data_IF_908270584544
#
_entry.id   IF_908270584544
#
_cell.length_a   1.000
_cell.length_b   1.000
_cell.length_c   1.000
_cell.angle_alpha   90.00
_cell.angle_beta   90.00
_cell.angle_gamma   90.00
#
_symmetry.space_group_name_H-M   'P 1'
#
loop_
_entity.id
_entity.type
_entity.pdbx_description
1 polymer ?
#
# COMPACT_ATOMS: atom_id res chain seq x y z
N UNK A 1 67.35 18.24 3.53
CA UNK A 1 66.27 19.13 4.42
C UNK A 1 66.56 20.12 4.94
N UNK A 2 66.15 21.70 4.41
CA UNK A 2 66.02 22.68 4.67
C UNK A 2 64.52 23.98 4.25
N UNK A 3 64.10 23.11 5.19
CA UNK A 3 62.71 23.83 5.41
C UNK A 3 62.49 24.54 6.64
N UNK A 4 63.17 24.06 7.50
CA UNK A 4 63.06 24.93 8.88
C UNK A 4 64.39 25.62 8.68
N UNK A 5 63.91 27.00 8.58
CA UNK A 5 64.59 28.20 9.36
C UNK A 5 65.16 28.10 10.76
N UNK A 6 66.07 27.20 10.95
CA UNK A 6 67.01 27.65 12.14
C UNK A 6 67.17 29.12 12.14
N UNK A 7 66.93 29.60 13.50
CA UNK A 7 66.89 31.34 13.76
C UNK A 7 65.79 31.68 13.41
N UNK A 8 64.60 31.79 14.38
CA UNK A 8 63.59 32.72 14.37
C UNK A 8 63.55 32.40 16.54
N UNK A 9 63.41 33.67 16.81
CA UNK A 9 64.11 33.50 18.57
C UNK A 9 62.17 33.53 18.83
N UNK A 10 61.60 32.40 18.84
CA UNK A 10 60.46 32.10 19.00
C UNK A 10 59.94 30.68 19.12
N UNK A 11 58.64 29.71 19.42
CA UNK A 11 58.42 28.39 19.46
C UNK A 11 58.04 28.61 17.58
N UNK A 12 57.75 26.98 17.48
CA UNK A 12 57.77 27.15 16.01
C UNK A 12 56.34 27.33 15.74
N UNK A 13 55.46 27.57 16.42
CA UNK A 13 54.04 28.03 16.71
C UNK A 13 53.53 29.35 16.44
N UNK A 14 54.72 30.01 16.38
CA UNK A 14 54.44 31.56 16.63
C UNK A 14 54.18 31.66 15.20
N UNK A 15 53.38 32.87 15.41
CA UNK A 15 52.82 33.49 14.03
C UNK A 15 53.99 34.07 13.47
N UNK A 16 54.34 33.67 12.71
CA UNK A 16 54.98 34.13 11.23
C UNK A 16 54.61 35.63 10.89
N UNK A 17 55.18 36.94 10.51
CA UNK A 17 55.10 37.69 9.37
C UNK A 17 54.21 37.75 8.21
N UNK A 18 53.36 38.04 7.32
CA UNK A 18 52.49 37.63 6.32
C UNK A 18 53.45 38.21 5.88
N UNK A 19 54.06 37.74 4.65
CA UNK A 19 54.50 37.78 3.46
C UNK A 19 54.45 39.23 2.74
N UNK A 20 55.66 40.26 2.79
CA UNK A 20 55.29 41.85 2.82
C UNK A 20 54.76 41.91 1.24
N UNK A 21 55.07 40.46 0.52
CA UNK A 21 54.65 40.71 -1.13
C UNK A 21 53.25 39.80 -1.25
N UNK A 22 52.65 39.86 -0.47
CA UNK A 22 51.40 38.95 -0.57
C UNK A 22 50.16 39.31 0.09
N UNK A 23 48.99 39.38 -0.67
CA UNK A 23 47.91 40.15 0.50
C UNK A 23 48.11 39.72 1.85
N UNK A 24 47.55 40.34 2.95
CA UNK A 24 47.58 40.41 4.52
C UNK A 24 46.54 38.94 4.86
N UNK A 25 47.34 38.10 4.73
CA UNK A 25 46.19 37.02 5.40
C UNK A 25 46.47 36.17 6.55
N UNK A 26 45.72 34.82 7.13
CA UNK A 26 46.16 34.93 8.61
C UNK A 26 47.37 34.11 8.49
N UNK A 27 48.28 35.01 9.95
CA UNK A 27 49.54 34.29 9.91
C UNK A 27 49.89 32.94 10.56
N UNK A 28 50.33 32.25 9.84
CA UNK A 28 50.84 30.98 10.31
C UNK A 28 52.00 30.18 10.81
N UNK A 29 52.66 29.48 11.33
CA UNK A 29 54.09 29.27 11.99
C UNK A 29 55.15 28.22 11.12
N UNK A 30 54.66 28.04 10.12
CA UNK A 30 55.68 27.50 8.46
C UNK A 30 55.76 27.85 7.58
N UNK A 31 57.01 28.29 7.33
CA UNK A 31 57.36 29.47 6.36
C UNK A 31 56.63 28.91 4.97
N UNK A 32 56.95 27.60 4.81
CA UNK A 32 57.09 26.91 3.35
C UNK A 32 55.37 26.61 3.20
N UNK A 33 54.63 26.59 4.37
CA UNK A 33 53.17 26.35 4.31
C UNK A 33 52.56 27.49 4.16
N UNK A 34 52.85 28.59 4.84
CA UNK A 34 52.23 29.57 5.04
C UNK A 34 52.38 30.69 3.32
N UNK A 35 53.57 30.71 2.60
CA UNK A 35 53.82 30.75 1.60
C UNK A 35 52.80 30.12 0.38
N UNK A 36 52.64 28.90 0.96
CA UNK A 36 52.28 28.13 -0.41
C UNK A 36 50.58 27.91 0.09
N UNK A 37 50.12 28.27 1.14
CA UNK A 37 48.68 28.68 1.55
C UNK A 37 48.49 29.96 0.85
N UNK A 38 49.28 30.74 1.07
CA UNK A 38 48.69 31.90 0.16
C UNK A 38 48.79 32.43 -0.74
N UNK A 39 49.71 31.13 -1.20
CA UNK A 39 49.60 31.28 -2.92
C UNK A 39 48.28 31.03 -3.56
N UNK A 40 48.35 29.81 -2.78
CA UNK A 40 46.14 28.74 -3.07
C UNK A 40 45.19 29.79 -3.23
N UNK A 41 45.51 30.92 -1.89
CA UNK A 41 44.33 31.99 -1.34
C UNK A 41 44.06 32.79 -2.58
N UNK A 42 45.59 33.31 -3.07
CA UNK A 42 45.81 34.14 -4.23
C UNK A 42 44.99 33.36 -5.42
N UNK A 43 45.27 32.03 -5.81
CA UNK A 43 44.15 31.66 -7.16
C UNK A 43 42.67 32.02 -6.85
N UNK A 44 42.60 32.90 -8.06
CA UNK A 44 41.33 32.98 -8.40
C UNK A 44 40.47 32.09 -9.57
N UNK A 45 39.30 31.99 -8.79
CA UNK A 45 38.76 31.07 -9.65
C UNK A 45 37.09 31.47 -10.34
N UNK A 46 37.23 31.10 -11.90
CA UNK A 46 36.27 31.94 -12.59
C UNK A 46 34.66 31.06 -12.35
N UNK A 47 33.80 31.80 -12.40
CA UNK A 47 32.67 31.11 -11.48
C UNK A 47 31.36 31.88 -12.85
N UNK A 48 30.33 31.25 -13.37
CA UNK A 48 29.40 31.87 -14.24
C UNK A 48 28.68 32.41 -13.32
N UNK A 49 27.79 33.78 -13.91
CA UNK A 49 26.75 34.50 -13.08
C UNK A 49 25.87 35.43 -13.81
N UNK A 50 24.54 34.68 -14.17
CA UNK A 50 23.79 34.65 -15.05
C UNK A 50 22.73 36.46 -14.37
N UNK A 51 23.23 37.13 -15.32
CA UNK A 51 21.80 38.41 -15.15
C UNK A 51 20.81 38.08 -15.75
N UNK A 52 19.27 38.22 -15.17
CA UNK A 52 17.70 38.02 -15.81
C UNK A 52 17.47 39.17 -16.21
N UNK A 53 18.82 40.53 -16.90
CA UNK A 53 18.18 41.45 -16.97
C UNK A 53 18.02 41.41 -18.64
N UNK A 54 16.70 41.66 -19.16
CA UNK A 54 17.05 42.03 -20.55
C UNK A 54 18.19 42.72 -21.65
N UNK A 55 18.72 42.01 -22.29
CA UNK A 55 19.32 43.11 -23.07
C UNK A 55 19.19 43.47 -24.49
N UNK A 56 18.65 44.25 -24.92
CA UNK A 56 17.92 44.28 -26.56
C UNK A 56 19.26 44.00 -27.54
N UNK A 57 19.57 43.61 -28.50
CA UNK A 57 20.85 43.76 -29.69
C UNK A 57 19.75 44.55 -30.44
N UNK A 58 20.46 46.23 -30.54
CA UNK A 58 19.94 46.83 -31.94
C UNK A 58 19.99 46.50 -32.97
N UNK A 59 19.06 46.76 -34.26
CA UNK A 59 19.14 46.41 -35.27
C UNK A 59 20.44 46.71 -35.94
N UNK A 60 20.76 45.47 -36.94
CA UNK A 60 21.66 45.84 -37.84
C UNK A 60 23.29 45.64 -36.93
N UNK A 61 23.21 45.49 -35.94
CA UNK A 61 24.61 44.97 -35.24
C UNK A 61 24.62 43.85 -34.49
N UNK A 62 25.85 43.33 -34.31
CA UNK A 62 26.05 41.86 -33.54
C UNK A 62 26.64 42.24 -31.93
N UNK A 63 26.99 43.56 -31.57
CA UNK A 63 27.31 43.63 -30.59
C UNK A 63 26.84 44.74 -30.01
N UNK A 64 26.71 44.93 -28.24
CA UNK A 64 25.80 45.70 -27.38
C UNK A 64 26.68 46.75 -26.81
N UNK A 65 26.50 47.64 -26.59
CA UNK A 65 26.66 48.57 -25.11
C UNK A 65 26.17 48.68 -24.16
N UNK A 66 26.65 48.17 -22.69
CA UNK A 66 25.41 47.68 -22.16
C UNK A 66 25.25 48.97 -21.23
N UNK A 67 24.10 49.21 -21.26
CA UNK A 67 23.25 50.14 -20.41
C UNK A 67 23.38 50.09 -19.02
N UNK A 68 22.92 51.31 -17.83
CA UNK A 68 23.05 51.02 -16.14
C UNK A 68 22.48 50.05 -15.83
N UNK A 69 21.26 49.39 -16.18
CA UNK A 69 20.54 48.40 -16.13
C UNK A 69 20.95 46.96 -16.60
N UNK A 70 21.68 47.32 -17.55
CA UNK A 70 22.36 45.88 -18.28
C UNK A 70 23.88 45.12 -17.95
N UNK A 71 24.42 45.77 -16.63
CA UNK A 71 25.67 46.18 -16.40
C UNK A 71 25.54 44.33 -15.68
N UNK A 72 26.45 43.89 -15.09
CA UNK A 72 26.94 42.86 -14.48
C UNK A 72 26.20 42.97 -13.35
N UNK A 73 25.76 42.00 -12.23
CA UNK A 73 25.78 42.33 -11.06
C UNK A 73 26.22 42.55 -10.12
N UNK A 74 28.00 42.46 -9.96
CA UNK A 74 28.60 43.37 -9.80
C UNK A 74 29.67 44.36 -10.74
N UNK A 75 29.21 45.09 -10.03
CA UNK A 75 29.58 46.65 -10.94
C UNK A 75 31.34 46.57 -11.26
N UNK A 76 31.95 45.73 -9.99
CA UNK A 76 33.40 45.57 -10.92
C UNK A 76 34.19 45.00 -11.97
N UNK A 77 34.62 45.76 -12.70
CA UNK A 77 35.29 44.74 -13.95
C UNK A 77 36.98 44.35 -13.70
N UNK A 78 37.76 43.61 -14.34
CA UNK A 78 38.79 43.21 -14.73
C UNK A 78 39.40 43.25 -15.61
N UNK A 79 40.40 43.33 -16.46
CA UNK A 79 40.91 43.17 -17.55
C UNK A 79 42.32 42.37 -17.35
N UNK A 80 42.72 42.81 -16.24
CA UNK A 80 44.24 41.81 -16.57
C UNK A 80 44.11 40.08 -15.65
N UNK A 81 44.62 39.45 -14.91
CA UNK A 81 45.09 38.39 -14.72
C UNK A 81 45.10 37.83 -13.46
N UNK A 82 45.00 38.62 -12.54
CA UNK A 82 44.61 38.27 -11.27
C UNK A 82 43.63 38.98 -10.50
N UNK A 83 43.11 40.66 -10.65
CA UNK A 83 42.00 41.17 -9.98
C UNK A 83 40.70 40.65 -10.00
N UNK A 84 40.14 41.30 -8.76
CA UNK A 84 38.79 40.36 -8.79
C UNK A 84 37.64 41.08 -9.53
N UNK A 85 36.18 40.66 -9.77
CA UNK A 85 35.49 41.14 -10.61
C UNK A 85 34.86 40.60 -12.04
N UNK A 86 34.25 41.16 -12.74
CA UNK A 86 33.70 40.43 -14.23
C UNK A 86 34.88 40.73 -14.53
N UNK A 87 35.09 39.35 -15.94
CA UNK A 87 36.25 39.61 -16.36
C UNK A 87 35.88 40.03 -18.03
N UNK A 88 36.92 41.68 -18.67
CA UNK A 88 36.17 41.79 -19.83
C UNK A 88 37.78 41.89 -20.24
N UNK A 89 37.82 41.66 -21.58
CA UNK A 89 39.02 42.42 -22.17
C UNK A 89 39.11 43.73 -22.21
N UNK A 90 40.40 44.37 -22.29
CA UNK A 90 40.80 46.09 -22.90
C UNK A 90 40.29 46.15 -24.45
N UNK A 91 39.63 46.69 -25.09
CA UNK A 91 38.86 47.03 -26.04
C UNK A 91 39.61 47.59 -27.03
N UNK A 92 40.45 46.63 -27.84
CA UNK A 92 41.15 46.91 -28.72
C UNK A 92 41.67 48.21 -30.00
N UNK A 93 40.15 48.59 -30.16
CA UNK A 93 39.97 49.38 -31.02
C UNK A 93 39.14 50.20 -31.05
N UNK A 94 37.69 50.78 -31.64
CA UNK A 94 37.20 51.73 -31.54
C UNK A 94 36.15 51.23 -30.72
N UNK A 95 35.73 51.49 -29.40
CA UNK A 95 34.26 51.06 -28.94
C UNK A 95 32.98 51.28 -29.48
N UNK A 96 32.42 50.53 -29.70
CA UNK A 96 31.10 50.86 -30.32
C UNK A 96 31.52 50.64 -31.48
N UNK A 97 32.22 49.50 -31.80
CA UNK A 97 32.28 48.21 -33.00
C UNK A 97 32.47 46.75 -32.74
N UNK A 98 31.78 45.67 -33.38
CA UNK A 98 32.56 44.11 -32.52
C UNK A 98 33.60 44.53 -32.58
N UNK A 99 34.24 43.42 -31.83
CA UNK A 99 35.64 42.87 -31.48
C UNK A 99 35.47 41.42 -31.29
N UNK A 100 36.62 40.90 -31.80
CA UNK A 100 37.16 39.45 -31.19
C UNK A 100 38.13 39.62 -30.28
N UNK A 101 38.84 40.57 -29.51
CA UNK A 101 39.38 40.69 -28.09
C UNK A 101 39.38 39.65 -26.97
N UNK A 102 40.15 38.43 -26.99
CA UNK A 102 40.06 37.54 -26.06
C UNK A 102 40.85 37.65 -24.79
N UNK A 103 40.57 37.29 -23.58
CA UNK A 103 41.49 36.74 -22.76
C UNK A 103 41.88 35.90 -22.88
N UNK A 104 43.01 35.05 -23.23
CA UNK A 104 43.60 33.34 -23.10
C UNK A 104 43.19 32.58 -21.94
N UNK A 105 42.45 31.42 -22.19
CA UNK A 105 41.67 30.62 -21.74
C UNK A 105 41.99 29.76 -21.80
N UNK A 106 41.60 28.12 -21.03
CA UNK A 106 42.11 26.67 -21.15
C UNK A 106 42.30 26.84 -22.82
N UNK A 107 40.86 26.85 -23.69
CA UNK A 107 41.54 26.54 -25.72
C UNK A 107 40.98 27.99 -25.45
N UNK A 108 41.13 27.90 -27.27
CA UNK A 108 40.78 29.62 -28.15
C UNK A 108 39.40 29.71 -28.15
N UNK A 109 38.36 28.50 -28.00
CA UNK A 109 37.11 28.62 -27.36
C UNK A 109 36.02 28.96 -26.36
N UNK A 110 37.29 28.87 -25.58
CA UNK A 110 36.62 29.21 -24.27
C UNK A 110 37.89 30.48 -23.60
N UNK A 111 37.64 31.68 -24.28
CA UNK A 111 38.99 32.57 -22.95
C UNK A 111 38.02 33.02 -22.23
N UNK A 112 38.68 33.72 -21.56
CA UNK A 112 37.98 34.10 -19.88
C UNK A 112 36.95 35.02 -19.81
N UNK A 113 36.73 35.86 -20.83
CA UNK A 113 36.21 36.57 -20.59
C UNK A 113 34.52 36.03 -21.85
N UNK A 114 34.33 34.99 -22.03
CA UNK A 114 33.31 34.74 -22.80
C UNK A 114 32.42 34.26 -21.48
N UNK A 115 30.95 35.40 -22.88
CA UNK A 115 29.50 35.26 -21.67
C UNK A 115 28.61 34.47 -22.29
N UNK A 116 28.51 33.56 -21.36
CA UNK A 116 26.72 33.09 -22.58
C UNK A 116 25.56 33.50 -22.54
N UNK A 117 25.28 33.26 -23.76
CA UNK A 117 23.96 33.87 -24.44
C UNK A 117 22.64 33.21 -24.34
N UNK A 118 21.67 33.46 -24.15
CA UNK A 118 20.47 32.77 -24.07
C UNK A 118 19.15 33.73 -24.23
N UNK A 119 18.12 33.22 -25.01
CA UNK A 119 17.06 33.79 -25.06
C UNK A 119 16.67 34.70 -23.73
N UNK A 120 15.95 35.81 -23.89
CA UNK A 120 15.72 36.23 -22.79
C UNK A 120 13.97 35.98 -22.30
N UNK A 121 13.27 35.32 -23.16
CA UNK A 121 11.93 34.59 -22.69
C UNK A 121 11.77 33.64 -22.81
N UNK A 122 12.52 32.41 -23.41
CA UNK A 122 12.87 30.80 -23.07
C UNK A 122 13.89 30.58 -22.46
N UNK A 123 15.10 31.40 -21.99
CA UNK A 123 16.52 30.68 -21.47
C UNK A 123 17.44 29.78 -22.43
N UNK A 124 16.44 29.64 -23.45
CA UNK A 124 17.33 28.52 -24.34
C UNK A 124 18.65 29.38 -25.09
N UNK A 125 19.29 28.55 -25.49
CA UNK A 125 20.71 28.99 -26.38
C UNK A 125 20.33 29.32 -27.30
N UNK A 126 20.68 30.38 -28.04
CA UNK A 126 20.95 31.02 -29.23
C UNK A 126 21.34 30.37 -30.27
N UNK A 127 20.73 29.86 -31.51
CA UNK A 127 21.62 29.19 -32.05
C UNK A 127 21.62 30.18 -33.43
N UNK A 128 23.01 29.78 -34.26
CA UNK A 128 23.66 30.11 -35.42
C UNK A 128 24.20 29.57 -35.99
N UNK A 129 23.56 28.82 -37.54
CA UNK A 129 24.25 27.63 -37.93
C UNK A 129 24.54 26.65 -37.28
N UNK A 130 23.89 26.01 -36.26
CA UNK A 130 23.91 24.89 -35.17
C UNK A 130 24.95 24.97 -34.36
N UNK A 131 25.03 26.39 -34.18
CA UNK A 131 26.29 26.71 -33.22
C UNK A 131 26.05 27.35 -32.08
N UNK A 132 26.07 27.55 -30.61
CA UNK A 132 25.51 28.14 -29.69
C UNK A 132 26.29 29.67 -29.99
N UNK A 133 25.13 31.04 -29.83
CA UNK A 133 25.59 31.99 -29.90
C UNK A 133 26.15 32.35 -28.50
N UNK A 134 27.30 33.04 -28.75
CA UNK A 134 28.19 33.50 -27.32
C UNK A 134 28.46 35.01 -27.39
N UNK A 135 28.80 35.80 -25.73
CA UNK A 135 29.31 36.90 -26.06
C UNK A 135 31.01 37.48 -25.94
N UNK A 136 31.59 38.27 -26.02
CA UNK A 136 33.05 38.43 -25.45
C UNK A 136 32.55 39.75 -24.72
N UNK A 137 33.19 40.02 -23.74
CA UNK A 137 32.96 40.84 -22.80
C UNK A 137 34.33 41.77 -23.14
N UNK A 138 34.12 43.34 -23.33
CA UNK A 138 34.55 44.36 -23.64
C UNK A 138 34.89 45.43 -22.78
N UNK A 139 35.71 46.14 -21.89
CA UNK A 139 35.99 46.89 -21.46
C UNK A 139 36.14 48.44 -22.63
N UNK A 140 35.91 49.69 -22.01
CA UNK A 140 36.22 50.52 -23.09
C UNK A 140 37.83 50.96 -22.82
N UNK A 141 38.15 50.71 -21.46
CA UNK A 141 39.31 51.40 -20.87
C UNK A 141 39.74 49.89 -20.05
N UNK A 142 41.31 49.73 -20.42
CA UNK A 142 42.10 49.06 -19.91
C UNK A 142 42.50 48.71 -18.12
N UNK A 143 42.59 47.58 -18.06
CA UNK A 143 42.84 47.95 -16.09
C UNK A 143 41.86 47.19 -15.55
N UNK A 144 41.73 47.96 -14.10
CA UNK A 144 40.29 47.22 -13.10
C UNK A 144 39.31 48.74 -12.97
N UNK A 145 37.97 48.67 -12.69
CA UNK A 145 37.36 49.68 -12.38
C UNK A 145 35.49 49.19 -11.83
N UNK A 146 35.10 50.37 -11.98
CA UNK A 146 33.46 50.46 -11.59
C UNK A 146 33.25 50.69 -13.37
N UNK A 147 32.15 49.42 -13.46
CA UNK A 147 31.77 49.41 -15.03
C UNK A 147 30.68 50.75 -14.28
N UNK A 148 30.21 51.48 -15.96
CA UNK A 148 29.37 52.37 -15.78
C UNK A 148 28.51 52.16 -17.35
N UNK A 149 27.47 52.97 -17.63
CA UNK A 149 27.20 53.21 -18.80
C UNK A 149 27.42 54.46 -19.76
N UNK A 150 28.45 55.04 -19.17
CA UNK A 150 29.14 56.66 -19.12
C UNK A 150 30.90 56.12 -19.62
N UNK A 151 31.32 56.53 -20.61
CA UNK A 151 32.81 56.94 -20.84
C UNK A 151 33.30 57.47 -19.50
N UNK A 152 34.36 56.79 -19.06
CA UNK A 152 35.23 55.82 -19.61
C UNK A 152 35.30 54.50 -19.63
N UNK A 153 34.04 54.26 -18.11
CA UNK A 153 34.41 52.45 -17.47
C UNK A 153 32.82 51.92 -18.58
N UNK A 154 32.75 51.76 -19.68
CA UNK A 154 31.68 51.62 -20.33
C UNK A 154 32.00 49.74 -20.88
N UNK A 155 31.37 49.40 -20.66
CA UNK A 155 31.11 47.17 -21.26
C UNK A 155 30.33 47.26 -22.32
N UNK A 156 30.72 46.43 -23.38
CA UNK A 156 30.81 45.72 -24.89
C UNK A 156 30.36 44.19 -24.68
N UNK A 157 29.64 43.56 -25.04
CA UNK A 157 29.76 42.49 -25.15
C UNK A 157 29.58 43.03 -27.01
N UNK A 158 30.13 41.47 -27.58
CA UNK A 158 30.30 41.23 -28.71
C UNK A 158 29.70 39.94 -29.42
N UNK A 159 28.69 39.53 -30.06
CA UNK A 159 28.62 38.13 -30.20
C UNK A 159 29.21 37.32 -31.21
N UNK A 160 29.30 36.11 -30.60
CA UNK A 160 30.37 35.00 -31.18
C UNK A 160 29.64 33.73 -31.23
N UNK A 161 30.20 33.16 -31.96
CA UNK A 161 30.28 31.40 -32.35
C UNK A 161 31.27 30.45 -32.73
N UNK A 162 31.20 29.75 -32.43
CA UNK A 162 32.44 28.76 -32.68
C UNK A 162 32.55 28.34 -34.31
N UNK A 163 33.80 28.68 -34.51
CA UNK A 163 33.86 28.65 -36.10
C UNK A 163 33.47 26.94 -36.43
N UNK A 164 33.49 27.01 -38.23
CA UNK A 164 33.05 25.99 -38.64
C UNK A 164 33.91 24.41 -38.41
N UNK A 165 35.20 24.93 -37.95
CA UNK A 165 36.50 24.18 -37.71
C UNK A 165 36.72 23.55 -36.22
N UNK A 166 35.82 24.07 -35.12
CA UNK A 166 35.50 24.11 -33.40
C UNK A 166 37.05 24.32 -33.41
N UNK A 167 37.69 25.31 -33.66
CA UNK A 167 38.47 25.71 -32.82
C UNK A 167 39.33 27.00 -32.56
N UNK A 168 38.46 28.09 -32.62
CA UNK A 168 38.22 29.15 -32.42
C UNK A 168 36.71 29.77 -32.72
N UNK A 169 36.98 31.09 -32.23
CA UNK A 169 35.76 32.05 -32.37
C UNK A 169 35.28 32.98 -33.48
N UNK A 170 34.43 32.91 -33.99
CA UNK A 170 34.03 34.10 -35.04
C UNK A 170 32.75 34.82 -34.70
N UNK A 171 32.67 35.83 -35.40
CA UNK A 171 31.94 37.17 -35.07
C UNK A 171 30.79 36.39 -35.61
N UNK A 172 29.12 36.43 -34.89
CA UNK A 172 28.27 36.11 -35.25
C UNK A 172 27.63 36.64 -36.32
N UNK A 173 26.97 35.98 -37.72
CA UNK A 173 26.34 37.38 -38.37
C UNK A 173 25.10 37.56 -37.97
N UNK A 174 24.88 39.12 -38.13
CA UNK A 174 24.28 40.19 -37.51
C UNK A 174 22.71 39.52 -37.54
N UNK A 175 22.69 38.71 -38.67
CA UNK A 175 20.89 38.33 -39.02
C UNK A 175 20.49 37.28 -37.70
N UNK A 176 21.64 37.20 -37.73
CA UNK A 176 21.39 35.70 -36.06
C UNK A 176 20.68 36.05 -35.16
N UNK A 177 21.12 37.25 -34.74
CA UNK A 177 21.34 37.84 -32.97
C UNK A 177 20.79 39.86 -33.68
N UNK A 178 20.23 40.24 -34.38
CA UNK A 178 19.90 41.59 -34.46
C UNK A 178 18.73 41.41 -33.74
N UNK A 179 17.79 42.27 -33.06
CA UNK A 179 16.79 42.65 -32.40
C UNK A 179 16.10 41.33 -31.17
N UNK A 180 17.20 40.43 -31.14
CA UNK A 180 16.73 39.50 -30.18
C UNK A 180 17.15 39.92 -28.40
N UNK A 181 16.47 39.86 -27.78
CA UNK A 181 16.50 40.07 -26.33
C UNK A 181 16.92 39.05 -25.52
N UNK A 182 18.19 38.95 -24.63
CA UNK A 182 18.88 38.10 -24.71
C UNK A 182 19.38 38.03 -23.22
N UNK A 183 19.79 37.39 -22.48
CA UNK A 183 20.37 37.31 -20.99
C UNK A 183 21.29 36.90 -21.01
N UNK A 184 22.95 37.31 -20.29
CA UNK A 184 23.73 37.39 -19.73
C UNK A 184 24.76 36.66 -18.83
N UNK A 185 25.55 35.85 -19.33
CA UNK A 185 25.33 34.72 -17.75
C UNK A 185 27.46 35.20 -18.09
N UNK A 186 27.93 36.30 -16.86
CA UNK A 186 28.81 36.94 -16.96
C UNK A 186 30.16 35.94 -16.30
N UNK A 187 31.29 36.32 -16.87
CA UNK A 187 32.55 35.20 -15.88
C UNK A 187 33.40 36.06 -15.14
N UNK A 188 33.25 35.94 -13.90
CA UNK A 188 33.24 36.82 -12.86
C UNK A 188 34.43 35.85 -12.37
N UNK A 189 35.94 36.73 -11.40
CA UNK A 189 36.85 36.13 -10.58
C UNK A 189 35.96 36.02 -9.02
N UNK A 190 36.33 35.10 -8.71
CA UNK A 190 36.40 35.02 -7.13
C UNK A 190 37.65 34.78 -6.43
N UNK A 191 37.06 34.59 -4.96
CA UNK A 191 38.49 34.27 -4.01
C UNK A 191 38.25 32.86 -3.86
N UNK A 192 38.65 32.08 -3.64
CA UNK A 192 38.32 30.53 -3.11
C UNK A 192 37.63 30.59 -1.80
N UNK A 193 37.71 31.41 -0.96
CA UNK A 193 36.97 31.43 0.17
C UNK A 193 35.28 32.50 -0.21
N UNK A 194 35.10 32.93 -1.12
CA UNK A 194 33.94 33.57 -2.07
C UNK A 194 33.36 32.15 -2.56
N UNK A 195 33.69 31.23 -3.29
CA UNK A 195 33.25 30.15 -3.69
C UNK A 195 32.04 29.43 -2.58
N UNK A 196 31.22 29.30 -3.10
CA UNK A 196 29.72 28.66 -2.47
C UNK A 196 29.21 26.95 -2.72
N UNK A 197 29.02 26.28 -1.96
CA UNK A 197 28.73 25.06 -2.70
C UNK A 197 27.72 24.58 -4.08
N UNK A 198 27.25 25.75 -4.38
CA UNK A 198 26.64 26.05 -5.34
C UNK A 198 27.69 26.06 -6.89
N UNK A 199 28.63 27.11 -6.87
CA UNK A 199 29.69 26.88 -7.77
C UNK A 199 30.66 25.68 -8.18
N UNK A 200 30.74 24.86 -7.25
CA UNK A 200 31.04 23.57 -7.70
C UNK A 200 30.18 22.49 -8.08
N UNK A 201 29.03 22.98 -7.95
CA UNK A 201 27.55 22.39 -8.95
C UNK A 201 28.05 22.41 -10.63
N UNK A 202 28.83 22.02 -11.71
CA UNK A 202 28.49 21.94 -12.51
C UNK A 202 26.69 21.80 -13.39
N UNK A 203 26.11 22.40 -13.71
CA UNK A 203 24.92 21.77 -14.20
C UNK A 203 25.10 20.45 -14.97
N UNK A 204 24.32 19.96 -14.15
CA UNK A 204 24.11 18.08 -14.65
C UNK A 204 22.48 18.86 -15.04
N UNK A 205 22.48 19.34 -16.29
CA UNK A 205 21.15 19.48 -16.99
C UNK A 205 20.82 18.04 -17.73
N UNK A 206 20.23 16.93 -17.38
CA UNK A 206 19.39 15.96 -17.65
C UNK A 206 18.46 16.81 -19.05
N UNK A 207 19.07 17.09 -19.69
CA UNK A 207 17.71 17.50 -20.68
C UNK A 207 17.06 16.03 -21.00
N UNK A 208 15.56 15.96 -20.65
CA UNK A 208 14.87 15.29 -21.34
C UNK A 208 14.17 15.94 -22.21
N UNK A 209 14.24 15.05 -23.73
CA UNK A 209 13.65 16.02 -24.81
C UNK A 209 12.08 16.34 -24.52
N UNK A 210 11.68 17.37 -24.84
CA UNK A 210 10.24 18.05 -24.78
C UNK A 210 8.98 16.84 -24.89
N UNK A 211 9.58 16.34 -26.12
CA UNK A 211 8.62 14.76 -26.66
C UNK A 211 8.80 13.68 -25.63
N UNK A 212 9.70 13.08 -24.72
CA UNK A 212 9.78 12.08 -24.12
C UNK A 212 9.13 11.98 -22.77
N UNK A 213 8.00 11.45 -22.52
CA UNK A 213 7.54 10.76 -21.96
C UNK A 213 8.38 10.23 -20.74
N UNK A 214 8.22 11.42 -19.06
CA UNK A 214 8.87 10.88 -18.00
C UNK A 214 7.91 9.66 -17.87
N UNK A 215 8.21 8.61 -18.23
CA UNK A 215 7.07 7.60 -17.45
C UNK A 215 8.26 7.17 -16.01
N UNK A 216 7.32 6.52 -15.26
CA UNK A 216 8.03 6.57 -14.00
C UNK A 216 9.20 5.13 -13.97
N UNK A 217 9.04 4.52 -15.55
CA UNK A 217 10.69 3.80 -15.12
C UNK A 217 11.43 4.33 -15.85
N UNK A 218 11.62 5.56 -16.94
CA UNK A 218 12.71 6.71 -16.10
C UNK A 218 12.81 6.88 -15.43
N UNK A 219 11.83 7.65 -14.66
CA UNK A 219 12.45 8.70 -13.17
C UNK A 219 13.27 7.54 -12.55
N UNK A 220 12.91 6.29 -12.53
CA UNK A 220 13.45 5.08 -11.91
C UNK A 220 14.82 5.08 -12.36
N UNK A 221 14.96 5.04 -13.36
CA UNK A 221 16.01 4.63 -14.15
C UNK A 221 17.50 5.58 -14.03
N UNK A 222 16.82 7.10 -13.47
CA UNK A 222 17.38 7.97 -13.45
C UNK A 222 18.28 8.27 -12.12
N UNK A 223 17.56 7.83 -11.46
CA UNK A 223 18.33 7.56 -9.77
C UNK A 223 19.00 7.17 -9.62
N UNK A 224 19.90 6.09 -10.64
CA UNK A 224 21.22 5.88 -10.36
C UNK A 224 20.95 4.56 -10.22
N UNK A 225 22.48 3.76 -9.63
CA UNK A 225 22.20 2.58 -8.83
C UNK A 225 21.93 2.21 -7.82
N UNK A 226 20.99 3.46 -6.71
CA UNK A 226 21.22 3.66 -5.95
C UNK A 226 19.13 2.38 -5.72
N UNK A 227 19.74 1.22 -5.06
CA UNK A 227 18.53 0.59 -5.16
C UNK A 227 17.37 1.44 -4.55
N UNK A 228 16.02 1.61 -5.12
CA UNK A 228 14.79 2.43 -4.53
C UNK A 228 14.93 1.37 -3.04
N UNK A 229 14.66 1.84 -2.19
CA UNK A 229 14.67 1.64 -0.81
C UNK A 229 13.95 0.51 -0.35
N UNK A 230 13.32 -0.66 -0.49
CA UNK A 230 12.57 -1.50 -0.35
C UNK A 230 11.59 -1.47 0.68
N UNK A 231 11.90 -0.48 1.54
CA UNK A 231 11.03 -0.40 2.57
C UNK A 231 10.38 1.04 2.83
N UNK A 232 10.60 1.92 1.90
CA UNK A 232 9.41 2.81 1.48
C UNK A 232 8.53 2.38 0.28
N UNK A 233 7.31 2.65 1.39
CA UNK A 233 6.00 2.56 0.44
C UNK A 233 5.58 3.32 -0.99
N UNK A 234 5.44 2.86 -1.67
CA UNK A 234 5.09 3.72 -3.17
C UNK A 234 3.46 4.37 -2.96
N UNK A 235 3.55 5.31 -2.34
CA UNK A 235 2.20 6.04 -2.69
C UNK A 235 1.31 6.73 -3.78
N UNK A 236 0.35 6.14 -4.42
CA UNK A 236 -0.09 6.20 -5.42
C UNK A 236 -1.74 7.07 -5.23
N UNK A 237 -1.81 8.67 -4.50
CA UNK A 237 -2.59 9.41 -4.21
C UNK A 237 -3.53 9.51 -5.69
N UNK A 238 -4.75 9.03 -5.75
CA UNK A 238 -5.68 9.17 -6.63
C UNK A 238 -6.66 10.35 -6.41
N UNK A 239 -7.29 11.18 -7.64
CA UNK A 239 -7.90 12.61 -7.24
C UNK A 239 -9.05 12.33 -7.35
N UNK A 240 -10.37 12.76 -6.99
CA UNK A 240 -11.69 12.56 -7.34
C UNK A 240 -12.14 12.26 -8.31
N UNK A 241 -12.27 11.27 -9.11
CA UNK A 241 -12.99 10.75 -10.42
C UNK A 241 -11.88 10.29 -11.21
N UNK A 242 -10.46 10.19 -10.95
CA UNK A 242 -9.40 9.46 -11.54
C UNK A 242 -9.58 8.03 -11.33
N UNK A 243 -9.15 7.60 -12.68
CA UNK A 243 -9.09 6.23 -12.35
C UNK A 243 -7.68 5.47 -12.07
N UNK A 244 -7.02 4.93 -11.94
CA UNK A 244 -5.69 4.07 -12.51
C UNK A 244 -5.98 2.92 -12.97
N UNK A 245 -5.68 2.53 -14.39
CA UNK A 245 -5.57 1.22 -14.77
C UNK A 245 -4.19 0.44 -14.94
N UNK A 246 -4.31 -0.63 -14.61
CA UNK A 246 -2.84 -1.85 -15.45
C UNK A 246 -3.61 -2.34 -16.97
N UNK A 247 -3.01 -2.08 -17.76
CA UNK A 247 -3.71 -3.08 -18.99
C UNK A 247 -2.21 -4.00 -19.17
N UNK A 248 -2.93 -4.63 -20.30
CA UNK A 248 -1.65 -5.86 -20.87
C UNK A 248 -1.35 -4.82 -22.20
N UNK A 249 -0.77 -6.26 -23.09
CA UNK A 249 0.18 -5.51 -24.59
C UNK A 249 -1.32 -5.14 -25.53
N UNK A 250 -2.39 -5.67 -25.50
CA UNK A 250 -3.34 -5.54 -26.28
C UNK A 250 -4.23 -4.48 -25.74
N UNK A 251 -3.95 -4.01 -24.93
CA UNK A 251 -5.12 -2.98 -23.76
C UNK A 251 -6.31 -3.73 -23.11
N UNK A 252 -5.93 -4.90 -22.95
CA UNK A 252 -7.40 -5.30 -22.15
C UNK A 252 -6.48 -5.04 -20.72
N UNK A 253 -7.74 -4.09 -19.90
CA UNK A 253 -7.78 -3.69 -18.33
C UNK A 253 -7.48 -5.08 -17.58
N UNK A 254 -6.55 -4.95 -16.80
CA UNK A 254 -6.44 -6.25 -15.93
C UNK A 254 -6.64 -5.86 -14.46
N UNK A 255 -6.00 -5.16 -14.22
CA UNK A 255 -6.45 -4.21 -12.66
C UNK A 255 -7.08 -2.69 -12.84
N UNK A 256 -8.16 -2.28 -12.30
CA UNK A 256 -8.21 -0.93 -11.91
C UNK A 256 -8.45 0.06 -10.34
N UNK A 257 -8.29 1.23 -9.78
CA UNK A 257 -8.85 1.94 -8.95
C UNK A 257 -9.45 2.64 -9.47
N UNK A 258 -10.55 2.80 -8.91
CA UNK A 258 -11.18 4.18 -8.99
C UNK A 258 -11.45 4.92 -7.62
N UNK A 259 -11.31 6.16 -7.76
CA UNK A 259 -11.44 6.52 -6.26
C UNK A 259 -12.88 7.15 -6.16
N UNK A 260 -13.42 6.96 -5.39
CA UNK A 260 -15.11 7.25 -4.54
C UNK A 260 -14.93 8.75 -4.10
N UNK A 261 -15.41 9.86 -4.78
CA UNK A 261 -15.32 11.43 -4.55
C UNK A 261 -15.56 10.92 -2.66
N UNK A 262 -14.68 11.29 -2.07
CA UNK A 262 -14.45 12.50 -0.59
C UNK A 262 -15.40 11.35 0.55
N UNK A 263 -16.24 10.51 0.09
CA UNK A 263 -17.75 9.63 0.67
C UNK A 263 -17.39 8.22 0.43
N UNK A 264 -17.72 7.75 -1.08
CA UNK A 264 -18.20 7.12 -2.01
C UNK A 264 -17.02 6.16 -2.03
N UNK A 265 -17.53 4.63 -1.84
CA UNK A 265 -16.54 3.57 -1.93
C UNK A 265 -15.36 3.53 -3.27
N UNK A 266 -13.96 3.79 -2.37
CA UNK A 266 -13.03 3.41 -3.89
C UNK A 266 -13.66 1.56 -4.49
N UNK A 267 -13.44 1.59 -5.67
CA UNK A 267 -13.53 0.53 -6.43
C UNK A 267 -12.51 -0.10 -6.70
N UNK A 268 -12.04 -1.47 -6.14
CA UNK A 268 -10.97 -1.97 -7.09
C UNK A 268 -11.37 -3.41 -7.72
N UNK A 269 -11.29 -2.72 -9.29
CA UNK A 269 -11.74 -4.26 -10.12
C UNK A 269 -11.00 -4.89 -10.77
N UNK A 270 -10.81 -6.18 -10.32
CA UNK A 270 -10.13 -7.27 -11.26
C UNK A 270 -10.89 -7.89 -12.70
N UNK A 271 -10.57 -8.04 -13.67
CA UNK A 271 -10.99 -7.95 -15.05
C UNK A 271 -10.90 -9.55 -15.12
N UNK A 272 -11.84 -10.05 -16.03
CA UNK A 272 -12.31 -11.25 -16.18
C UNK A 272 -11.04 -12.43 -16.53
N UNK A 273 -9.88 -12.02 -17.02
CA UNK A 273 -8.80 -12.71 -17.45
C UNK A 273 -7.54 -12.94 -16.11
N UNK A 274 -8.23 -12.58 -15.04
CA UNK A 274 -7.77 -13.38 -13.93
C UNK A 274 -8.71 -14.04 -12.85
N UNK A 275 -8.09 -15.63 -13.26
CA UNK A 275 -9.24 -16.70 -13.36
C UNK A 275 -8.60 -17.40 -11.36
N UNK A 276 -7.63 -16.47 -10.74
CA UNK A 276 -7.49 -16.79 -9.59
C UNK A 276 -6.88 -15.06 -8.47
N UNK A 277 -7.82 -14.97 -7.29
CA UNK A 277 -7.38 -14.20 -6.49
C UNK A 277 -6.85 -14.69 -5.19
N UNK A 278 -4.90 -15.55 -5.68
CA UNK A 278 -4.45 -16.28 -4.44
C UNK A 278 -4.05 -14.96 -3.68
N UNK A 279 -4.33 -15.48 -2.00
CA UNK A 279 -3.69 -14.50 -1.16
C UNK A 279 -3.43 -15.17 -0.17
N UNK A 280 -1.77 -15.77 -0.26
CA UNK A 280 -1.06 -16.26 0.90
C UNK A 280 -0.87 -15.60 1.85
N UNK A 281 -0.98 -14.82 2.48
CA UNK A 281 -0.84 -14.54 3.72
C UNK A 281 -1.52 -15.09 4.87
N UNK A 282 -0.77 -15.03 6.06
CA UNK A 282 -1.04 -15.88 7.35
C UNK A 282 -2.16 -15.14 8.02
N UNK A 283 -2.61 -13.84 7.55
CA UNK A 283 -3.83 -12.96 8.39
C UNK A 283 -4.18 -12.23 6.93
N UNK A 284 -4.95 -12.54 6.82
CA UNK A 284 -6.02 -11.49 5.43
C UNK A 284 -7.56 -11.35 6.50
N UNK A 285 -7.21 -10.09 6.47
CA UNK A 285 -8.56 -9.49 6.95
C UNK A 285 -9.47 -8.23 5.99
N UNK A 286 -10.44 -8.66 5.61
CA UNK A 286 -11.43 -7.57 5.10
C UNK A 286 -12.31 -6.96 6.39
N UNK A 287 -11.55 -6.04 5.90
CA UNK A 287 -12.31 -4.87 6.82
C UNK A 287 -13.98 -4.31 6.14
N UNK A 288 -15.28 -4.35 6.69
CA UNK A 288 -16.61 -3.95 6.26
C UNK A 288 -17.01 -5.07 5.27
N UNK A 289 -17.01 -6.36 6.04
CA UNK A 289 -18.04 -6.98 5.03
C UNK A 289 -17.25 -7.76 3.31
N UNK A 290 -17.50 -9.40 3.40
CA UNK A 290 -17.15 -9.81 2.20
C UNK A 290 -18.20 -9.93 1.77
N UNK A 291 -18.89 -9.21 0.42
CA UNK A 291 -20.43 -9.31 -0.40
C UNK A 291 -19.85 -10.68 -1.24
N UNK A 292 -20.01 -11.63 -1.51
CA UNK A 292 -20.32 -12.85 -2.52
C UNK A 292 -21.46 -13.21 -2.92
N UNK A 293 -21.55 -11.92 -4.47
CA UNK A 293 -22.42 -11.95 -5.27
C UNK A 293 -22.88 -13.01 -5.88
N UNK A 294 -23.88 -14.23 -5.91
CA UNK A 294 -24.30 -14.81 -6.54
C UNK A 294 -25.44 -14.85 -7.26
N UNK A 295 -25.63 -14.08 -8.47
CA UNK A 295 -27.19 -13.99 -9.25
C UNK A 295 -28.01 -13.55 -8.19
N UNK A 296 -27.93 -12.28 -8.04
CA UNK A 296 -29.34 -11.15 -8.02
C UNK A 296 -30.28 -11.86 -6.86
N UNK A 297 -30.25 -12.40 -5.78
CA UNK A 297 -31.08 -12.91 -4.85
C UNK A 297 -30.43 -12.53 -3.29
N UNK A 298 -29.09 -13.31 -2.99
CA UNK A 298 -28.60 -13.79 -1.28
C UNK A 298 -27.42 -13.65 -1.40
N UNK A 299 -27.10 -12.79 -0.90
CA UNK A 299 -26.24 -12.04 -0.55
C UNK A 299 -25.21 -13.58 0.74
N UNK A 300 -24.43 -13.87 0.96
CA UNK A 300 -23.67 -14.76 1.52
C UNK A 300 -22.65 -13.78 2.65
N UNK A 301 -23.10 -13.30 4.01
CA UNK A 301 -22.51 -12.35 4.59
C UNK A 301 -21.15 -13.62 5.83
N UNK A 302 -19.93 -12.65 5.60
CA UNK A 302 -18.55 -13.65 6.53
C UNK A 302 -18.64 -12.47 7.03
N UNK A 303 -18.37 -12.10 8.70
CA UNK A 303 -17.70 -11.24 9.61
C UNK A 303 -17.92 -10.66 9.74
N UNK A 304 -20.05 -10.18 9.83
CA UNK A 304 -20.64 -8.70 10.26
C UNK A 304 -20.38 -9.13 11.80
N UNK A 305 -20.21 -10.08 12.44
CA UNK A 305 -19.99 -10.39 13.91
C UNK A 305 -19.06 -11.45 14.34
N UNK A 306 -18.36 -10.87 14.68
CA UNK A 306 -16.47 -12.44 15.39
C UNK A 306 -17.53 -13.50 15.39
N UNK A 307 -16.35 -14.40 14.19
CA UNK A 307 -16.50 -15.74 13.59
C UNK A 307 -18.02 -15.73 13.69
N UNK A 308 -19.14 -15.37 12.68
CA UNK A 308 -20.27 -15.95 11.88
C UNK A 308 -19.83 -16.11 10.74
N UNK A 309 -20.62 -17.05 10.10
CA UNK A 309 -21.19 -17.03 8.61
C UNK A 309 -22.72 -16.93 8.72
N UNK A 310 -23.13 -16.05 7.89
CA UNK A 310 -24.89 -16.03 7.99
C UNK A 310 -25.09 -15.41 6.83
N UNK A 311 -26.54 -16.10 6.60
CA UNK A 311 -27.49 -15.75 5.41
C UNK A 311 -28.65 -15.26 5.78
N UNK A 312 -29.18 -13.97 5.04
CA UNK A 312 -29.80 -12.82 5.59
C UNK A 312 -31.38 -13.67 6.06
N UNK A 313 -31.55 -15.11 5.60
CA UNK A 313 -32.75 -15.52 6.46
C UNK A 313 -32.89 -16.61 7.29
N UNK A 314 -31.47 -16.21 7.97
CA UNK A 314 -31.63 -17.54 9.78
C UNK A 314 -31.16 -19.07 9.26
N UNK A 315 -31.44 -19.33 7.97
CA UNK A 315 -31.63 -20.86 7.45
C UNK A 315 -30.25 -21.75 7.94
N UNK A 316 -29.86 -21.41 8.27
CA UNK A 316 -28.54 -22.00 7.98
C UNK A 316 -26.98 -21.01 8.66
N UNK A 317 -26.69 -21.57 10.00
CA UNK A 317 -25.30 -20.42 10.55
C UNK A 317 -24.28 -21.23 10.92
N UNK A 318 -22.90 -20.85 10.83
CA UNK A 318 -21.67 -21.53 11.00
C UNK A 318 -21.09 -20.64 12.32
N UNK A 319 -20.72 -21.24 13.46
CA UNK A 319 -20.47 -20.17 14.47
C UNK A 319 -19.17 -20.90 15.33
N UNK A 320 -18.30 -19.61 15.34
CA UNK A 320 -16.94 -19.80 15.84
C UNK A 320 -16.86 -20.82 16.48
N UNK A 321 -17.11 -21.32 17.54
CA UNK A 321 -16.63 -22.85 17.47
C UNK A 321 -16.76 -23.75 16.95
N UNK A 322 -16.73 -24.00 15.53
CA UNK A 322 -16.94 -25.22 14.68
C UNK A 322 -18.62 -25.65 14.83
N UNK A 323 -19.62 -25.09 15.79
CA UNK A 323 -20.96 -25.71 15.40
C UNK A 323 -21.86 -25.06 14.03
N UNK A 324 -22.70 -25.76 13.83
CA UNK A 324 -23.68 -25.66 12.54
C UNK A 324 -25.21 -25.60 13.37
N UNK A 325 -25.30 -24.53 13.26
CA UNK A 325 -26.66 -24.21 13.51
C UNK A 325 -28.27 -24.22 11.93
N UNK A 326 -29.12 -24.55 12.82
CA UNK A 326 -30.54 -24.29 11.94
C UNK A 326 -31.37 -23.70 12.78
N UNK A 327 -31.68 -22.27 12.56
CA UNK A 327 -32.76 -21.58 12.86
C UNK A 327 -34.14 -21.24 12.42
N UNK A 328 -35.24 -21.61 12.69
CA UNK A 328 -36.65 -21.00 12.53
C UNK A 328 -37.54 -20.19 12.42
N UNK A 329 -36.56 -19.38 11.66
CA UNK A 329 -36.95 -17.86 11.85
C UNK A 329 -38.24 -17.42 10.97
N UNK A 330 -38.36 -18.46 10.07
CA UNK A 330 -40.26 -18.39 9.80
C UNK A 330 -41.03 -18.69 10.51
N UNK A 331 -41.03 -18.78 11.92
CA UNK A 331 -42.33 -19.11 12.33
C UNK A 331 -42.65 -18.28 13.86
N UNK A 332 -42.88 -16.89 13.38
CA UNK A 332 -43.53 -15.99 14.34
C UNK A 332 -43.92 -16.91 15.60
N UNK A 333 -43.21 -16.44 16.77
CA UNK A 333 -43.90 -17.30 18.07
C UNK A 333 -43.73 -18.72 18.37
N UNK A 334 -42.53 -19.11 17.42
CA UNK A 334 -42.25 -20.80 18.08
C UNK A 334 -41.50 -20.50 19.44
N UNK A 335 -41.59 -21.25 20.33
CA UNK A 335 -41.03 -21.38 21.74
C UNK A 335 -39.62 -22.25 21.11
N UNK A 336 -38.66 -22.00 20.57
CA UNK A 336 -37.38 -22.26 20.02
C UNK A 336 -36.58 -21.20 20.62
N UNK A 337 -36.54 -21.39 22.00
CA UNK A 337 -35.43 -19.64 21.59
C UNK A 337 -34.27 -19.55 21.49
N UNK A 338 -33.84 -18.44 20.73
CA UNK A 338 -32.85 -18.24 20.98
C UNK A 338 -31.55 -18.11 21.19
N UNK A 339 -31.67 -18.95 21.91
CA UNK A 339 -29.88 -19.30 22.77
C UNK A 339 -29.43 -20.82 22.78
N UNK A 340 -30.48 -21.68 22.20
CA UNK A 340 -30.00 -22.84 21.49
C UNK A 340 -30.80 -23.36 20.59
N UNK A 341 -30.91 -23.01 19.32
CA UNK A 341 -30.99 -24.27 18.20
C UNK A 341 -30.64 -25.52 18.01
N UNK A 342 -31.22 -25.94 16.89
CA UNK A 342 -30.52 -27.45 16.74
C UNK A 342 -29.20 -27.56 16.68
N UNK A 343 -28.75 -27.86 18.14
CA UNK A 343 -27.14 -28.41 17.86
C UNK A 343 -27.07 -29.91 17.92
N UNK A 344 -26.38 -30.13 16.53
CA UNK A 344 -26.29 -31.54 16.18
C UNK A 344 -25.00 -31.78 17.12
N UNK A 345 -24.69 -31.66 17.72
CA UNK A 345 -23.84 -31.86 19.00
C UNK A 345 -23.04 -30.86 19.49
N UNK A 346 -22.76 -31.43 20.54
CA UNK A 346 -22.09 -29.82 21.81
C UNK A 346 -20.28 -30.59 21.59
N UNK A 347 -19.89 -31.83 21.25
CA UNK A 347 -19.04 -32.12 21.91
C UNK A 347 -18.21 -33.30 20.96
N UNK A 348 -17.15 -33.31 20.53
CA UNK A 348 -16.53 -34.64 19.67
C UNK A 348 -16.97 -36.04 20.23
N UNK A 349 -17.14 -35.53 21.52
CA UNK A 349 -17.76 -37.12 22.58
C UNK A 349 -18.79 -38.02 22.23
N UNK A 350 -19.77 -37.06 21.60
CA UNK A 350 -21.20 -37.14 21.34
C UNK A 350 -21.14 -37.54 19.65
N UNK A 351 -20.27 -37.26 18.79
CA UNK A 351 -20.32 -37.65 17.88
C UNK A 351 -19.50 -39.38 17.95
N UNK A 352 -18.96 -39.85 18.52
CA UNK A 352 -18.04 -40.84 19.14
C UNK A 352 -19.13 -41.53 19.31
N UNK A 353 -20.11 -41.18 20.67
CA UNK A 353 -21.36 -42.38 21.34
C UNK A 353 -22.07 -42.26 20.24
N UNK A 354 -22.42 -41.25 19.09
CA UNK A 354 -23.47 -41.55 17.81
C UNK A 354 -23.38 -42.60 17.09
N UNK A 355 -21.54 -42.95 16.70
CA UNK A 355 -20.96 -43.61 15.59
C UNK A 355 -21.40 -45.18 16.55
N UNK A 356 -20.63 -45.11 17.60
CA UNK A 356 -20.77 -46.57 18.49
C UNK A 356 -22.26 -46.93 18.02
N UNK A 357 -23.35 -46.18 18.79
CA UNK A 357 -24.90 -46.23 18.50
C UNK A 357 -25.33 -46.98 17.18
N UNK A 358 -24.87 -46.55 16.11
CA UNK A 358 -25.41 -46.05 15.00
C UNK A 358 -24.76 -46.52 13.70
N UNK A 359 -23.36 -46.30 13.65
CA UNK A 359 -22.20 -46.35 13.11
C UNK A 359 -22.26 -45.06 12.11
N UNK A 360 -21.40 -44.88 11.22
CA UNK A 360 -21.44 -44.40 10.07
C UNK A 360 -22.62 -43.71 8.74
N UNK A 361 -23.78 -43.30 9.50
CA UNK A 361 -24.52 -43.06 8.77
C UNK A 361 -25.67 -41.79 9.07
N UNK A 362 -26.54 -41.44 7.84
CA UNK A 362 -26.80 -40.18 7.97
C UNK A 362 -27.71 -40.13 9.40
N UNK A 363 -28.00 -38.77 9.82
CA UNK A 363 -28.72 -38.39 10.95
C UNK A 363 -30.00 -38.67 10.73
N UNK A 364 -30.69 -38.49 9.10
CA UNK A 364 -32.07 -39.37 8.53
C UNK A 364 -32.00 -40.81 9.00
N UNK A 365 -31.13 -41.65 8.63
CA UNK A 365 -31.36 -42.82 8.68
C UNK A 365 -31.03 -43.75 10.11
N UNK A 366 -30.18 -42.63 11.06
CA UNK A 366 -29.80 -43.31 12.08
C UNK A 366 -31.43 -43.05 13.38
N UNK A 367 -32.24 -41.43 12.59
CA UNK A 367 -33.56 -41.53 13.44
C UNK A 367 -34.56 -42.87 13.01
N UNK A 368 -34.49 -43.04 11.85
CA UNK A 368 -35.35 -44.15 10.83
C UNK A 368 -34.82 -45.68 11.91
N UNK A 369 -33.56 -46.05 12.25
CA UNK A 369 -32.47 -47.21 12.71
C UNK A 369 -33.45 -46.82 14.23
N UNK A 370 -33.42 -45.84 14.92
CA UNK A 370 -33.99 -45.52 16.41
C UNK A 370 -35.12 -46.21 16.70
N UNK A 371 -35.88 -45.72 16.28
CA UNK A 371 -37.49 -45.82 15.51
C UNK A 371 -38.00 -47.63 15.24
N UNK A 372 -36.88 -48.00 14.35
CA UNK A 372 -37.17 -49.58 13.96
C UNK A 372 -36.28 -50.54 15.22
N UNK A 373 -35.81 -50.10 16.39
CA UNK A 373 -35.00 -50.45 17.07
C UNK A 373 -36.26 -51.10 18.26
N UNK A 374 -37.17 -49.88 18.43
CA UNK A 374 -38.21 -49.76 19.69
C UNK A 374 -39.28 -50.88 18.95
N UNK A 375 -39.72 -51.70 19.34
CA UNK A 375 -40.42 -52.67 19.51
C UNK A 375 -41.35 -53.03 20.10
N UNK A 376 -42.65 -52.45 20.68
CA UNK A 376 -43.89 -51.64 21.05
C UNK A 376 -44.72 -53.23 20.68
N UNK A 377 -45.35 -54.06 21.52
CA UNK A 377 -46.05 -54.91 21.58
C UNK A 377 -47.23 -54.62 22.58
N UNK A 378 -48.59 -54.06 21.55
CA UNK A 378 -49.55 -53.78 22.44
C UNK A 378 -50.87 -55.25 22.51
N UNK A 379 -51.27 -55.71 23.59
CA UNK A 379 -52.01 -56.53 23.67
C UNK A 379 -53.29 -56.38 24.44
N UNK A 380 -54.91 -55.84 24.16
CA UNK A 380 -56.01 -55.83 24.91
C UNK A 380 -56.36 -57.39 25.43
N UNK A 381 -56.65 -57.46 26.42
CA UNK A 381 -57.48 -58.52 26.92
C UNK A 381 -58.40 -58.58 28.18
N UNK A 382 -59.44 -59.30 27.99
CA UNK A 382 -61.02 -59.05 28.81
C UNK A 382 -61.07 -60.23 29.21
N UNK A 383 -61.25 -59.74 31.09
CA UNK A 383 -61.47 -60.40 31.57
C UNK A 383 -62.33 -61.69 31.67
N UNK A 384 -62.57 -62.77 31.56
CA UNK A 384 -63.80 -63.92 31.35
C UNK A 384 -63.82 -64.38 32.18
N UNK A 385 -64.54 -65.28 32.48
CA UNK A 385 -65.13 -66.55 33.70
C UNK A 385 -65.63 -66.15 35.10
N UNK A 386 -65.24 -64.97 35.44
CA UNK A 386 -65.18 -64.75 36.88
C UNK A 386 -64.81 -63.40 37.47
N UNK A 387 -65.16 -63.28 38.52
CA UNK A 387 -64.88 -62.38 38.96
C UNK A 387 -63.16 -62.81 40.04
N UNK A 388 -62.36 -61.84 39.84
CA UNK A 388 -60.83 -62.12 40.71
C UNK A 388 -60.26 -61.70 41.74
N UNK A 389 -59.93 -61.82 42.80
CA UNK A 389 -59.94 -61.35 44.10
C UNK A 389 -58.19 -60.58 43.18
N UNK A 390 -57.88 -59.62 44.36
CA UNK A 390 -56.93 -58.90 44.27
C UNK A 390 -55.58 -59.93 44.35
N UNK A 391 -54.85 -59.96 44.05
CA UNK A 391 -53.29 -60.75 43.62
C UNK A 391 -53.26 -62.42 42.91
N UNK A 392 -54.71 -62.62 42.53
CA UNK A 392 -54.83 -63.39 41.69
C UNK A 392 -53.88 -63.46 40.45
N UNK A 393 -53.15 -64.29 40.21
CA UNK A 393 -52.17 -64.33 38.76
C UNK A 393 -53.11 -64.08 37.45
N UNK A 394 -53.03 -63.78 36.48
CA UNK A 394 -53.73 -63.26 35.58
C UNK A 394 -53.22 -63.21 34.40
N UNK A 395 -53.59 -64.21 33.12
CA UNK A 395 -53.36 -64.41 32.00
C UNK A 395 -54.50 -64.64 31.19
N UNK A 396 -53.94 -64.69 29.72
CA UNK A 396 -54.66 -65.71 28.64
C UNK A 396 -54.86 -67.24 28.70
N UNK A 397 -55.71 -67.22 27.94
CA UNK A 397 -56.14 -69.01 27.44
C UNK A 397 -55.38 -69.98 27.65
N UNK A 398 -53.86 -70.17 27.59
CA UNK A 398 -52.50 -70.72 27.45
C UNK A 398 -52.46 -71.23 29.02
N UNK A 399 -52.30 -70.11 29.67
CA UNK A 399 -51.52 -69.99 31.33
C UNK A 399 -53.17 -70.46 32.39
N UNK A 400 -53.72 -69.40 32.83
CA UNK A 400 -55.02 -69.20 33.75
C UNK A 400 -55.94 -69.00 33.02
N UNK A 401 -56.60 -68.96 32.05
CA UNK A 401 -57.92 -68.65 31.09
C UNK A 401 -58.89 -67.67 31.51
N UNK A 402 -58.29 -66.85 32.80
CA UNK A 402 -59.29 -65.87 32.94
C UNK A 402 -59.03 -64.23 32.34
N UNK A 403 -58.36 -64.14 31.01
CA UNK A 403 -58.03 -63.75 30.20
C UNK A 403 -58.58 -63.84 29.02
N UNK A 404 -58.82 -63.42 28.29
CA UNK A 404 -59.96 -63.94 26.59
C UNK A 404 -58.05 -63.99 25.59
N UNK A 405 -57.60 -63.12 26.49
CA UNK A 405 -56.05 -63.46 25.20
C UNK A 405 -54.88 -63.03 26.03
N UNK A 406 -53.84 -63.91 25.65
CA UNK A 406 -52.47 -64.15 27.02
C UNK A 406 -51.83 -62.49 26.66
N UNK A 407 -51.32 -61.69 27.65
CA UNK A 407 -50.42 -61.15 27.67
C UNK A 407 -48.68 -61.44 27.30
N UNK A 408 -48.28 -59.90 26.66
CA UNK A 408 -47.15 -60.09 26.21
C UNK A 408 -46.06 -60.29 27.10
N UNK A 409 -45.18 -61.17 27.08
CA UNK A 409 -44.22 -61.74 27.73
C UNK A 409 -43.19 -60.42 28.33
N UNK A 410 -42.77 -60.34 29.15
CA UNK A 410 -41.39 -59.60 29.59
C UNK A 410 -40.58 -59.87 29.73
N UNK A 411 -40.42 -60.97 29.81
CA UNK A 411 -39.53 -62.07 29.82
C UNK A 411 -37.87 -61.48 29.55
N UNK A 412 -37.45 -60.75 28.50
CA UNK A 412 -37.01 -60.26 27.90
C UNK A 412 -36.64 -58.29 28.06
N UNK A 413 -37.28 -57.61 28.75
CA UNK A 413 -37.10 -56.08 29.60
C UNK A 413 -37.17 -56.03 30.65
N UNK A 414 -37.74 -57.22 31.22
CA UNK A 414 -38.15 -57.03 32.72
C UNK A 414 -39.54 -56.77 33.36
N UNK A 415 -39.86 -56.79 34.06
CA UNK A 415 -41.29 -55.75 35.02
C UNK A 415 -40.60 -54.61 35.31
N UNK A 416 -40.93 -53.64 34.89
CA UNK A 416 -40.02 -52.16 35.26
C UNK A 416 -41.36 -51.42 34.64
N UNK A 417 -41.93 -50.15 35.49
CA UNK A 417 -42.78 -48.84 34.61
C UNK A 417 -42.16 -47.92 33.34
N UNK A 418 -40.65 -48.35 33.03
CA UNK A 418 -39.86 -48.06 31.71
C UNK A 418 -40.55 -49.21 30.73
N UNK A 419 -40.34 -50.31 31.47
CA UNK A 419 -40.63 -51.44 30.02
C UNK A 419 -41.85 -51.92 29.69
N UNK A 420 -42.59 -51.58 30.61
CA UNK A 420 -44.11 -52.43 30.85
C UNK A 420 -44.84 -51.70 31.40
N UNK A 421 -46.28 -51.25 30.43
CA UNK A 421 -47.49 -50.41 30.70
C UNK A 421 -48.54 -51.26 30.67
N UNK A 422 -49.26 -51.36 32.36
CA UNK A 422 -50.40 -51.58 31.98
C UNK A 422 -51.85 -50.55 32.20
N UNK A 423 -53.06 -50.71 31.29
CA UNK A 423 -54.04 -49.77 31.80
C UNK A 423 -55.43 -51.12 32.10
N UNK A 424 -55.84 -50.22 32.92
CA UNK A 424 -57.48 -51.24 33.15
C UNK A 424 -58.68 -49.83 33.13
N UNK A 425 -59.18 -50.71 32.07
CA UNK A 425 -60.69 -49.59 31.41
C UNK A 425 -59.81 -48.20 30.90
N UNK A 426 -58.90 -48.22 30.44
CA UNK A 426 -58.35 -47.17 29.78
C UNK A 426 -57.59 -46.08 31.31
N UNK A 427 -57.54 -46.63 32.51
CA UNK A 427 -56.83 -45.72 33.12
C UNK A 427 -55.37 -46.61 33.54
N UNK A 428 -54.72 -45.56 33.47
CA UNK A 428 -53.01 -46.52 33.78
C UNK A 428 -52.85 -46.61 34.83
N UNK A 429 -52.31 -47.96 35.53
CA UNK A 429 -51.76 -48.48 36.45
C UNK A 429 -50.20 -48.41 36.72
N UNK A 430 -50.26 -48.44 38.06
CA UNK A 430 -48.83 -47.66 38.52
C UNK A 430 -48.00 -49.32 38.78
N UNK A 431 -47.32 -49.68 37.84
CA UNK A 431 -46.09 -50.88 37.84
C UNK A 431 -45.19 -50.73 39.10
N UNK A 432 -45.70 -51.70 39.98
CA UNK A 432 -44.85 -51.96 41.23
C UNK A 432 -45.69 -51.49 42.02
N UNK A 433 -46.84 -51.29 42.15
CA UNK A 433 -47.87 -50.48 43.08
C UNK A 433 -49.46 -51.21 42.80
N UNK A 434 -50.05 -51.22 41.50
CA UNK A 434 -51.38 -51.24 41.41
C UNK A 434 -51.34 -52.75 40.34
N UNK A 435 -50.04 -52.81 39.85
CA UNK A 435 -50.11 -54.15 39.04
C UNK A 435 -48.51 -54.63 39.39
N UNK A 436 -48.29 -55.94 40.21
CA UNK A 436 -46.94 -56.95 40.09
C UNK A 436 -47.29 -57.81 39.23
N UNK A 437 -45.44 -58.01 39.09
CA UNK A 437 -45.45 -59.62 38.16
C UNK A 437 -45.94 -60.70 38.80
N UNK A 438 -46.51 -61.38 37.63
CA UNK A 438 -47.40 -62.63 38.45
C UNK A 438 -46.54 -63.46 38.80
N UNK A 439 -47.17 -64.99 38.50
CA UNK A 439 -46.09 -66.25 38.98
C UNK A 439 -44.75 -66.43 37.39
N UNK A 440 -45.83 -66.19 36.36
CA UNK A 440 -44.58 -66.78 35.66
C UNK A 440 -44.68 -65.15 34.70
N UNK A 441 -43.21 -65.10 33.34
CA UNK A 441 -43.10 -63.96 32.33
C UNK A 441 -44.67 -63.94 31.62
N UNK A 442 -45.32 -63.02 31.73
CA UNK A 442 -46.54 -62.22 31.17
C UNK A 442 -47.54 -62.44 31.93
N UNK A 443 -47.87 -62.72 32.66
CA UNK A 443 -48.67 -63.07 33.80
C UNK A 443 -48.55 -61.68 35.17
N UNK A 444 -49.54 -61.09 35.13
CA UNK A 444 -49.91 -59.80 35.88
C UNK A 444 -50.52 -60.52 37.58
N UNK A 445 -50.62 -59.58 38.62
CA UNK A 445 -51.27 -59.21 39.74
C UNK A 445 -51.67 -58.11 39.79
N UNK A 446 -53.08 -57.84 40.26
CA UNK A 446 -53.50 -56.56 40.56
C UNK A 446 -53.88 -56.35 42.36
N UNK A 447 -53.22 -55.38 42.83
CA UNK A 447 -53.64 -55.15 43.93
C UNK A 447 -55.17 -55.05 44.44
N UNK A 448 -55.90 -54.91 43.41
CA UNK A 448 -57.67 -54.64 43.05
C UNK A 448 -58.44 -56.24 42.94
N UNK A 449 -59.71 -56.27 43.18
CA UNK A 449 -60.43 -57.26 42.41
C UNK A 449 -60.97 -56.86 41.20
N UNK A 450 -60.71 -58.03 40.49
CA UNK A 450 -60.75 -57.27 38.39
C UNK A 450 -62.34 -58.48 38.56
N UNK A 451 -63.07 -57.72 37.55
CA UNK A 451 -64.26 -57.94 37.61
C UNK A 451 -64.22 -59.05 35.50
N UNK A 452 -64.94 -60.02 35.45
CA UNK A 452 -64.99 -60.78 34.56
C UNK A 452 -66.32 -61.40 34.28
N UNK A 453 -67.46 -60.75 34.71
CA UNK A 453 -69.17 -60.91 34.61
C UNK A 453 -69.58 -59.74 34.38
N UNK A 454 -70.77 -59.47 34.24
CA UNK A 454 -71.93 -58.40 34.27
C UNK A 454 -71.57 -58.01 32.79
N UNK A 455 -72.22 -57.02 32.06
CA UNK A 455 -72.26 -56.15 30.62
C UNK A 455 -70.99 -55.13 30.95
N UNK A 456 -69.86 -54.86 31.32
CA UNK A 456 -69.34 -54.48 31.44
C UNK A 456 -67.75 -55.07 32.15
N UNK A 457 -67.25 -56.43 32.14
CA UNK A 457 -66.03 -56.82 32.06
C UNK A 457 -64.63 -55.87 31.97
N UNK A 458 -63.58 -56.05 33.04
CA UNK A 458 -62.49 -55.49 33.26
C UNK A 458 -62.02 -56.00 31.72
N UNK A 459 -60.92 -54.66 30.99
CA UNK A 459 -60.08 -54.92 30.23
C UNK A 459 -58.91 -54.18 30.70
N UNK A 460 -57.92 -55.33 30.22
CA UNK A 460 -56.23 -55.07 30.67
C UNK A 460 -55.88 -54.79 29.24
N UNK A 461 -55.40 -53.43 29.28
CA UNK A 461 -54.40 -52.88 28.17
C UNK A 461 -53.13 -53.41 28.84
N UNK A 462 -51.93 -54.53 27.86
CA UNK A 462 -50.28 -54.17 28.48
C UNK A 462 -49.77 -53.78 26.96
N UNK A 463 -48.93 -52.92 27.72
CA UNK A 463 -47.74 -52.55 26.50
C UNK A 463 -46.56 -53.17 26.80
N UNK A 464 -45.95 -54.02 26.09
CA UNK A 464 -44.11 -54.35 26.98
C UNK A 464 -43.30 -53.67 25.33
N UNK A 465 -42.48 -53.10 25.73
CA UNK A 465 -41.37 -52.41 25.39
C UNK A 465 -40.58 -52.88 25.14
N UNK A 466 -39.91 -53.72 23.70
CA UNK A 466 -39.11 -54.10 23.36
C UNK A 466 -37.82 -53.57 23.66
N UNK A 467 -36.60 -53.85 23.61
CA UNK A 467 -34.97 -53.18 23.43
C UNK A 467 -34.93 -52.96 21.90
#
# INVERSE_FOLDING_TARGET
>A
MSYLKDIQAGNWYDAQTAPSALEAGSLRGVDGLNDAVHLLEKKRFLRKELSLVDVSVPASQNYVILGAGELPPTAAYETGAVGLGTVAAAHGGTFGDHSLDEIAGGTAISPKNLVQVVDGATRDPILSADSKVYGLLHAETAGSGTATDATPNRLQVSFVRINAAGDDLEACPVADIENQSVNLCFARRVRFEDLTEQDMMSDAVVDVPAGATVTRQVAYNNQGVTPVELSASAHLDLATGVSWHLRDNLDAELFSITEGSGSGATSAVFSSDVDLLDIQSVDTHIRNDLRVAIDSARPIRIGQSLGRIETEGGSMELLSANELFFDDVNAAGSGWSIGAGIKLSETSAEWDDFEAAFGEVSLLDAIVQAKSGSVKTVVYATVTGGNYAASTDLNGPTTYGNLDTDLPSYASVGFSPDTVEYYMNGERLVTGVDVVAGTASGDIQLNKQVKGTGSRPDVIQAIVWGE
#
